data_IF_703683606385
#
_entry.id   IF_703683606385
#
_cell.length_a   1.000
_cell.length_b   1.000
_cell.length_c   1.000
_cell.angle_alpha   90.00
_cell.angle_beta   90.00
_cell.angle_gamma   90.00
#
_symmetry.space_group_name_H-M   'P 1'
#
loop_
_entity.id
_entity.type
_entity.pdbx_description
1 polymer ?
#
# COMPACT_ATOMS: atom_id res chain seq x y z
N UNK A 1 4.33 -19.18 -13.43
CA UNK A 1 4.29 -18.29 -12.27
C UNK A 1 3.83 -16.98 -13.20
N UNK A 2 2.51 -16.43 -13.31
CA UNK A 2 2.68 -15.26 -13.40
C UNK A 2 2.29 -14.52 -12.23
N UNK A 3 3.17 -12.58 -12.62
CA UNK A 3 3.56 -12.15 -12.22
C UNK A 3 2.72 -10.49 -12.34
N UNK A 4 2.10 -10.09 -11.42
CA UNK A 4 1.96 -8.57 -11.68
C UNK A 4 2.74 -7.39 -12.30
N UNK A 5 3.99 -7.01 -11.16
CA UNK A 5 4.71 -6.60 -11.84
C UNK A 5 6.07 -6.96 -11.31
N UNK A 6 7.29 -6.21 -11.72
CA UNK A 6 8.75 -6.77 -11.65
C UNK A 6 9.27 -6.55 -10.56
N UNK A 7 8.45 -5.83 -9.58
CA UNK A 7 9.05 -5.79 -8.40
C UNK A 7 8.47 -7.21 -7.22
N UNK A 8 7.11 -7.33 -7.39
CA UNK A 8 6.95 -8.79 -6.51
C UNK A 8 7.63 -9.95 -7.80
N UNK A 9 7.82 -9.87 -9.15
CA UNK A 9 8.68 -11.07 -9.39
C UNK A 9 10.21 -11.05 -9.16
N UNK A 10 11.00 -9.82 -8.76
CA UNK A 10 12.30 -10.09 -7.97
C UNK A 10 12.28 -10.63 -6.67
N UNK A 11 11.79 -10.56 -5.66
CA UNK A 11 10.75 -11.05 -4.35
C UNK A 11 10.26 -11.81 -4.39
N UNK A 12 9.80 -12.45 -5.37
CA UNK A 12 9.71 -13.87 -5.66
C UNK A 12 10.13 -14.76 -5.85
N UNK A 13 11.54 -14.75 -6.81
CA UNK A 13 12.43 -15.30 -7.09
C UNK A 13 13.68 -15.22 -6.17
N UNK A 14 13.68 -14.06 -5.16
CA UNK A 14 14.84 -14.44 -4.02
C UNK A 14 14.42 -15.14 -2.54
N UNK A 15 12.82 -15.09 -2.49
CA UNK A 15 12.70 -16.30 -2.02
C UNK A 15 12.77 -17.51 -1.96
N UNK A 16 12.27 -17.89 -3.51
CA UNK A 16 13.14 -19.23 -4.02
C UNK A 16 14.37 -19.48 -3.61
N UNK A 17 14.90 -18.55 -4.00
CA UNK A 17 16.49 -19.11 -3.81
C UNK A 17 16.89 -19.08 -2.33
N UNK A 18 16.27 -18.48 -1.88
CA UNK A 18 16.76 -18.74 0.16
C UNK A 18 16.27 -19.69 0.70
N UNK A 19 15.07 -20.22 0.22
CA UNK A 19 14.08 -21.18 0.98
C UNK A 19 15.28 -22.39 0.32
N UNK A 20 15.21 -22.72 -0.89
CA UNK A 20 16.28 -24.04 -1.84
C UNK A 20 17.76 -23.61 -0.75
N UNK A 21 18.03 -22.57 -0.66
CA UNK A 21 19.49 -22.60 0.10
C UNK A 21 18.86 -23.55 1.63
N UNK A 22 18.25 -23.62 2.38
CA UNK A 22 18.25 -24.08 3.52
C UNK A 22 18.98 -25.58 3.81
N UNK A 23 19.73 -25.36 4.88
CA UNK A 23 20.58 -26.85 4.90
C UNK A 23 20.80 -26.74 7.12
N UNK A 24 21.96 -27.89 6.65
CA UNK A 24 22.09 -27.99 8.35
C UNK A 24 23.13 -27.15 8.55
N UNK A 25 23.80 -26.31 7.53
CA UNK A 25 24.40 -25.16 7.39
C UNK A 25 24.16 -23.43 7.43
N UNK A 26 22.99 -23.91 7.37
CA UNK A 26 22.30 -22.55 6.77
C UNK A 26 21.40 -22.34 6.96
N UNK A 27 20.85 -21.52 7.94
CA UNK A 27 19.44 -22.00 8.78
C UNK A 27 18.69 -21.01 7.56
N UNK A 28 17.32 -20.43 7.11
CA UNK A 28 16.60 -19.60 6.75
C UNK A 28 15.37 -19.76 6.97
N UNK A 29 14.86 -18.57 6.72
CA UNK A 29 13.22 -18.09 6.73
C UNK A 29 12.94 -17.17 5.38
N UNK A 30 11.87 -16.91 5.33
CA UNK A 30 10.93 -15.74 4.73
C UNK A 30 9.97 -14.99 5.47
N UNK A 31 10.06 -13.52 5.10
CA UNK A 31 8.63 -13.64 5.49
C UNK A 31 8.32 -12.44 4.62
N UNK A 32 6.68 -12.77 4.38
CA UNK A 32 5.60 -11.88 3.45
C UNK A 32 5.24 -10.68 4.41
N UNK A 33 5.51 -9.75 4.80
CA UNK A 33 5.03 -8.80 5.43
C UNK A 33 2.84 -8.40 4.25
N UNK A 34 2.43 -8.33 5.30
CA UNK A 34 1.07 -7.01 4.55
C UNK A 34 1.28 -5.72 4.27
N UNK A 35 0.77 -4.63 3.82
CA UNK A 35 0.91 -3.53 4.15
C UNK A 35 1.52 -3.14 5.41
N UNK A 36 2.60 -2.87 5.66
CA UNK A 36 3.39 -2.09 6.50
C UNK A 36 2.84 -0.83 7.08
N UNK A 37 2.58 -1.02 8.16
CA UNK A 37 1.80 0.69 9.08
C UNK A 37 2.76 1.33 10.13
N UNK A 38 2.67 2.55 10.91
CA UNK A 38 3.41 3.03 11.81
C UNK A 38 3.52 4.30 11.91
N UNK A 39 4.08 4.65 12.60
CA UNK A 39 4.70 5.69 13.44
C UNK A 39 6.07 5.71 12.66
N UNK A 40 6.66 6.89 12.04
CA UNK A 40 7.98 6.61 11.45
C UNK A 40 7.73 6.03 10.04
N UNK A 41 6.77 5.13 9.47
CA UNK A 41 6.89 5.22 7.70
C UNK A 41 6.91 5.81 6.96
N UNK A 42 7.77 5.83 6.00
CA UNK A 42 8.06 7.20 5.62
C UNK A 42 7.66 7.25 3.81
N UNK A 43 7.02 6.15 3.65
CA UNK A 43 7.05 5.61 2.15
C UNK A 43 5.75 6.03 1.59
N UNK A 44 4.56 5.49 1.55
CA UNK A 44 3.53 5.56 1.31
C UNK A 44 2.26 6.02 2.27
N UNK A 45 2.09 5.89 3.96
CA UNK A 45 1.53 6.92 4.37
C UNK A 45 1.50 8.44 4.15
N UNK A 46 2.79 8.61 4.55
CA UNK A 46 3.09 10.30 3.43
C UNK A 46 2.77 10.84 2.16
N UNK A 47 2.87 9.69 1.33
CA UNK A 47 1.93 10.03 0.33
C UNK A 47 0.79 9.91 0.14
N UNK A 48 0.22 9.60 0.67
CA UNK A 48 -1.53 9.41 1.03
C UNK A 48 -1.69 10.86 1.64
N UNK A 49 -1.04 11.28 2.80
CA UNK A 49 -1.52 12.36 3.72
C UNK A 49 -0.66 13.39 3.29
N UNK A 50 -0.45 13.70 1.68
CA UNK A 50 0.25 14.87 1.30
C UNK A 50 -1.04 14.99 -0.32
N UNK A 51 -1.79 13.78 -0.61
CA UNK A 51 -2.41 13.83 -1.46
C UNK A 51 -3.94 13.82 -0.84
N UNK A 52 -4.15 13.97 0.32
CA UNK A 52 -5.18 14.72 1.42
C UNK A 52 -5.26 15.69 1.97
N UNK A 53 -3.97 16.76 1.98
CA UNK A 53 -3.60 17.86 2.15
C UNK A 53 -4.06 18.59 1.06
N UNK A 54 -3.89 17.79 -0.10
CA UNK A 54 -4.14 18.75 -1.49
C UNK A 54 -5.35 19.00 -1.80
N UNK A 55 -6.37 17.81 -1.59
CA UNK A 55 -7.56 17.58 -1.31
C UNK A 55 -7.58 17.18 -2.89
N UNK A 56 -6.89 16.09 -3.34
CA UNK A 56 -6.89 14.95 -4.17
C UNK A 56 -7.04 13.76 -3.77
N UNK A 57 -7.36 13.47 -2.31
CA UNK A 57 -7.68 12.34 -1.99
C UNK A 57 -9.29 12.29 -1.30
N UNK A 58 -10.10 12.53 -2.65
CA UNK A 58 -11.73 12.53 -2.39
C UNK A 58 -12.66 10.60 -2.97
N UNK A 59 -11.77 9.97 -3.27
CA UNK A 59 -12.28 8.88 -4.22
C UNK A 59 -11.31 8.04 -3.58
N UNK A 60 -12.23 6.57 -3.13
CA UNK A 60 -11.77 4.89 -3.20
C UNK A 60 -12.00 4.18 -4.70
N UNK A 61 -10.91 3.28 -4.32
CA UNK A 61 -10.56 2.52 -5.64
C UNK A 61 -11.59 1.18 -5.67
N UNK A 62 -12.86 0.58 -6.06
CA UNK A 62 -13.33 -0.27 -5.90
C UNK A 62 -14.54 -0.52 -4.99
N UNK A 63 -14.88 -1.74 -3.92
CA UNK A 63 -15.65 -1.45 -3.46
C UNK A 63 -15.45 -1.69 -2.05
N UNK A 64 -16.76 -1.02 -1.08
CA UNK A 64 -16.63 -1.31 0.35
C UNK A 64 -16.06 -2.92 1.18
N UNK A 65 -16.18 -3.20 0.57
CA UNK A 65 -16.01 -4.94 0.32
C UNK A 65 -14.85 -5.69 0.29
N UNK A 66 -14.42 -4.70 -0.48
CA UNK A 66 -12.60 -5.03 -0.27
C UNK A 66 -12.31 -5.31 0.42
N UNK A 67 -10.95 -6.33 1.04
CA UNK A 67 -10.44 -6.54 2.17
C UNK A 67 -8.71 -6.48 1.56
N UNK A 68 -8.07 -5.96 2.85
CA UNK A 68 -6.69 -6.18 2.65
C UNK A 68 -6.05 -6.07 3.75
N UNK A 69 -5.00 -7.34 3.88
CA UNK A 69 -4.23 -6.86 5.24
C UNK A 69 -3.47 -5.40 5.51
N UNK A 70 -3.06 -5.47 6.96
CA UNK A 70 -2.15 -4.58 7.61
C UNK A 70 -1.26 -5.40 8.40
N UNK A 71 0.14 -4.78 8.88
CA UNK A 71 0.73 -4.99 9.64
C UNK A 71 1.70 -4.00 10.10
N UNK A 72 1.42 -3.80 11.45
CA UNK A 72 1.91 -2.83 12.58
C UNK A 72 3.42 -3.00 12.35
N UNK A 73 4.27 -1.84 12.18
CA UNK A 73 6.19 -2.09 12.45
C UNK A 73 6.55 -2.57 13.05
N UNK A 74 5.93 -2.57 14.58
CA UNK A 74 6.64 -3.37 16.02
C UNK A 74 5.86 -5.03 15.70
N UNK A 75 4.94 -4.91 15.32
CA UNK A 75 4.28 -6.40 15.09
C UNK A 75 4.98 -7.59 14.26
N UNK A 76 6.00 -6.79 13.27
CA UNK A 76 6.49 -6.91 11.76
C UNK A 76 7.69 -7.90 12.33
N UNK A 77 8.20 -6.72 13.65
CA UNK A 77 9.63 -6.70 13.99
C UNK A 77 9.84 -7.90 15.08
N UNK A 78 8.63 -8.34 15.62
CA UNK A 78 8.09 -8.82 16.56
C UNK A 78 8.34 -10.31 15.59
N UNK A 79 7.48 -10.87 14.32
CA UNK A 79 7.59 -11.83 14.00
C UNK A 79 9.26 -12.04 13.41
N UNK A 80 9.64 -10.95 13.05
CA UNK A 80 11.26 -11.57 12.80
C UNK A 80 11.89 -11.70 13.42
N UNK A 81 12.12 -11.49 14.84
CA UNK A 81 12.57 -12.22 15.64
C UNK A 81 12.47 -13.44 16.40
N UNK A 82 10.62 -13.65 16.04
CA UNK A 82 10.45 -15.01 16.36
C UNK A 82 10.26 -16.22 15.09
N UNK A 83 10.57 -15.42 14.05
CA UNK A 83 11.26 -16.33 13.16
C UNK A 83 12.91 -17.00 13.10
N UNK A 84 13.85 -15.48 13.59
CA UNK A 84 15.00 -15.96 13.81
C UNK A 84 15.18 -16.99 15.02
N UNK A 85 14.23 -16.69 16.43
CA UNK A 85 14.00 -17.69 17.06
C UNK A 85 13.64 -19.21 17.37
N UNK A 86 12.91 -19.43 15.94
CA UNK A 86 12.63 -20.79 15.24
C UNK A 86 12.63 -21.36 14.74
N UNK A 87 14.65 -20.88 14.32
CA UNK A 87 15.63 -21.29 13.66
C UNK A 87 16.23 -22.32 14.99
N UNK A 88 17.03 -23.62 14.37
CA UNK A 88 17.32 -24.49 13.12
C UNK A 88 15.89 -24.81 12.60
N UNK A 89 14.87 -24.95 13.85
CA UNK A 89 13.80 -26.45 13.86
C UNK A 89 12.64 -25.74 12.64
N UNK A 90 12.28 -24.41 12.23
CA UNK A 90 11.56 -24.13 11.32
C UNK A 90 12.16 -23.72 10.04
N UNK A 91 13.40 -24.21 9.81
CA UNK A 91 14.23 -23.54 8.65
C UNK A 91 13.31 -24.02 7.30
N UNK A 92 13.55 -23.54 6.29
CA UNK A 92 13.06 -23.55 4.97
C UNK A 92 11.86 -23.18 4.33
N UNK A 93 11.30 -22.30 5.68
CA UNK A 93 9.83 -22.05 5.77
C UNK A 93 9.92 -20.36 5.46
N UNK A 94 8.18 -20.30 4.59
CA UNK A 94 7.76 -18.67 4.35
C UNK A 94 6.69 -18.87 5.27
N UNK A 95 6.42 -17.69 5.89
CA UNK A 95 5.23 -16.97 6.84
C UNK A 95 5.07 -15.93 6.53
N UNK A 96 3.66 -15.69 5.92
CA UNK A 96 2.72 -14.71 6.19
C UNK A 96 2.59 -14.16 7.58
N UNK A 97 3.14 -12.52 7.46
CA UNK A 97 2.27 -11.84 8.76
C UNK A 97 1.72 -10.37 8.50
N UNK A 98 0.67 -10.52 9.61
CA UNK A 98 -0.19 -9.95 9.29
C UNK A 98 -0.41 -9.36 10.90
N UNK A 99 -1.36 -7.91 11.15
CA UNK A 99 -1.91 -7.67 12.68
C UNK A 99 -3.84 -8.52 12.57
N UNK A 100 -3.44 -10.02 11.49
CA UNK A 100 -4.63 -10.76 11.92
C UNK A 100 -6.02 -9.58 11.74
N UNK A 101 -6.41 -8.60 11.23
CA UNK A 101 -7.69 -7.65 11.14
C UNK A 101 -7.37 -7.49 9.52
N UNK A 102 -8.23 -8.33 8.34
CA UNK A 102 -8.57 -7.54 7.34
C UNK A 102 -9.66 -7.00 7.12
N UNK A 103 -9.12 -5.42 6.62
CA UNK A 103 -10.31 -4.45 6.53
C UNK A 103 -10.12 -3.78 5.29
N UNK A 104 -10.73 -3.16 5.01
CA UNK A 104 -10.99 -2.23 3.58
C UNK A 104 -9.65 -1.33 3.59
N UNK A 105 -9.10 -1.50 2.42
CA UNK A 105 -7.71 -0.33 2.86
C UNK A 105 -8.25 1.16 2.79
N UNK A 106 -9.45 1.55 2.79
CA UNK A 106 -9.81 2.77 2.11
C UNK A 106 -10.44 3.35 3.57
N UNK A 107 -11.00 2.48 4.55
CA UNK A 107 -12.00 2.48 5.77
C UNK A 107 -10.78 2.78 6.48
N UNK A 108 -10.00 1.79 6.81
CA UNK A 108 -8.92 1.63 7.19
C UNK A 108 -7.74 3.40 7.08
N UNK A 109 -7.89 3.77 5.50
CA UNK A 109 -7.15 4.93 5.93
C UNK A 109 -7.76 6.24 6.19
N UNK A 110 -9.22 5.85 6.57
CA UNK A 110 -10.39 7.16 6.42
C UNK A 110 -9.68 7.26 7.88
N UNK A 111 -8.92 6.27 9.09
CA UNK A 111 -9.53 6.11 10.46
C UNK A 111 -8.07 7.27 10.64
N UNK A 112 -7.27 6.79 9.72
CA UNK A 112 -6.18 7.88 9.96
C UNK A 112 -5.92 9.40 9.77
N UNK A 113 -7.02 9.48 8.47
CA UNK A 113 -6.94 11.25 7.76
C UNK A 113 -8.28 11.95 8.75
N UNK A 114 -9.16 11.08 9.33
CA UNK A 114 -10.42 10.92 10.45
C UNK A 114 -9.31 12.17 11.68
N UNK A 115 -8.55 10.92 12.31
CA UNK A 115 -7.52 11.61 13.49
C UNK A 115 -7.09 12.67 13.19
N UNK A 116 -6.61 13.28 12.25
CA UNK A 116 -5.79 14.23 11.70
C UNK A 116 -6.50 15.17 11.18
N UNK A 117 -7.36 15.57 11.27
CA UNK A 117 -8.49 16.58 11.16
C UNK A 117 -8.96 16.53 9.70
N UNK A 118 -9.06 15.80 8.75
CA UNK A 118 -9.34 15.48 7.56
C UNK A 118 -10.63 15.07 7.38
N UNK A 119 -11.48 15.82 7.00
CA UNK A 119 -13.28 14.87 6.64
C UNK A 119 -13.54 14.50 5.14
N UNK A 120 -14.16 14.16 4.97
CA UNK A 120 -14.55 13.65 3.43
C UNK A 120 -13.60 13.11 2.33
N UNK A 121 -12.38 12.45 3.31
CA UNK A 121 -11.83 11.98 1.75
C UNK A 121 -12.56 10.30 1.99
N UNK A 122 -11.85 9.88 0.58
CA UNK A 122 -12.54 8.97 0.12
C UNK A 122 -13.50 8.43 -0.28
N UNK A 123 -14.31 9.77 -0.15
CA UNK A 123 -15.88 9.90 0.02
C UNK A 123 -16.91 9.40 -0.79
N UNK A 124 -16.60 8.38 -2.37
CA UNK A 124 -17.07 7.73 -2.86
C UNK A 124 -16.00 7.01 -3.54
N UNK A 125 -16.81 5.55 -4.18
CA UNK A 125 -16.01 4.82 -4.74
C UNK A 125 -16.11 4.62 -6.27
N UNK A 126 -15.15 4.49 -6.70
CA UNK A 126 -14.53 4.44 -8.11
C UNK A 126 -14.64 2.22 -8.34
N UNK A 127 -15.54 2.14 -9.42
CA UNK A 127 -15.05 0.38 -9.66
C UNK A 127 -14.07 0.42 -10.18
N UNK A 128 -12.86 -0.82 -9.87
CA UNK A 128 -11.45 -0.86 -9.92
C UNK A 128 -11.44 -1.51 -11.24
N UNK A 129 -12.27 -1.60 -12.58
CA UNK A 129 -11.87 -1.78 -13.74
C UNK A 129 -11.91 -0.39 -14.59
N UNK A 130 -12.62 0.23 -14.54
CA UNK A 130 -12.12 1.86 -14.42
C UNK A 130 -11.03 2.49 -14.65
N UNK A 131 -10.73 2.46 -12.92
CA UNK A 131 -9.61 2.87 -12.39
C UNK A 131 -8.24 2.12 -13.44
N UNK A 132 -8.12 0.46 -13.73
CA UNK A 132 -7.44 -0.07 -14.04
C UNK A 132 -7.27 0.12 -15.72
N UNK A 133 -8.35 0.92 -16.54
CA UNK A 133 -8.19 1.31 -17.74
C UNK A 133 -7.22 2.53 -17.68
N UNK A 134 -7.92 3.51 -16.89
CA UNK A 134 -7.04 4.99 -16.29
C UNK A 134 -6.19 4.77 -16.83
N UNK A 135 -5.51 3.49 -15.55
CA UNK A 135 -3.82 3.38 -15.28
C UNK A 135 -3.24 3.13 -16.67
N UNK A 136 -4.29 1.93 -17.62
CA UNK A 136 -3.00 1.59 -18.47
C UNK A 136 -3.16 2.92 -19.55
N UNK A 137 -3.68 4.04 -19.78
CA UNK A 137 -3.73 4.66 -20.72
C UNK A 137 -2.48 5.95 -19.87
N UNK A 138 -2.25 6.13 -18.74
CA UNK A 138 -1.17 6.61 -17.83
C UNK A 138 0.07 6.29 -18.25
N UNK A 139 -0.23 4.66 -18.18
CA UNK A 139 1.44 3.95 -18.33
C UNK A 139 2.15 3.82 -19.92
N UNK A 140 0.54 3.66 -20.62
CA UNK A 140 1.07 4.18 -22.04
C UNK A 140 1.88 5.59 -22.38
N UNK A 141 1.38 6.41 -21.96
CA UNK A 141 1.68 8.26 -22.23
C UNK A 141 2.53 8.15 -21.60
N UNK A 142 3.52 7.20 -20.37
CA UNK A 142 3.93 7.58 -20.04
C UNK A 142 5.54 6.96 -20.90
N UNK A 143 4.96 5.70 -21.37
CA UNK A 143 5.95 4.73 -22.73
C UNK A 143 6.54 5.72 -23.57
N UNK A 144 5.36 6.41 -24.23
CA UNK A 144 5.10 7.27 -25.07
C UNK A 144 6.66 8.39 -24.93
N UNK A 145 6.49 8.96 -23.75
CA UNK A 145 6.34 10.48 -23.98
C UNK A 145 8.29 10.40 -22.65
N UNK A 146 8.20 9.53 -21.79
CA UNK A 146 9.27 9.26 -20.87
C UNK A 146 10.69 9.12 -21.70
N UNK A 147 10.62 8.18 -22.45
CA UNK A 147 11.60 8.16 -23.57
C UNK A 147 12.21 9.21 -24.36
N UNK A 148 11.13 10.27 -24.81
CA UNK A 148 11.44 10.95 -25.98
C UNK A 148 11.51 12.47 -25.33
N UNK A 149 11.00 12.84 -23.93
CA UNK A 149 10.65 14.21 -23.47
C UNK A 149 10.93 14.19 -21.96
N UNK A 150 10.43 13.53 -21.23
CA UNK A 150 10.55 13.91 -19.96
C UNK A 150 9.89 12.91 -19.36
N UNK A 151 10.68 11.84 -18.39
CA UNK A 151 10.62 10.86 -17.40
C UNK A 151 9.81 11.08 -16.39
N UNK A 152 8.50 11.56 -16.49
CA UNK A 152 7.89 11.45 -15.29
C UNK A 152 7.18 10.33 -14.44
N UNK A 153 7.14 10.08 -13.11
CA UNK A 153 6.92 9.06 -12.39
C UNK A 153 4.99 9.03 -12.28
N UNK A 154 4.79 7.84 -13.30
CA UNK A 154 3.38 7.75 -13.16
C UNK A 154 2.58 7.77 -11.77
N UNK A 155 1.65 8.54 -11.59
CA UNK A 155 1.21 9.08 -10.47
C UNK A 155 -0.23 7.58 -10.38
N UNK A 156 -0.34 6.98 -10.95
CA UNK A 156 -1.19 5.86 -10.78
C UNK A 156 -0.96 4.48 -11.76
N UNK A 157 -0.30 3.08 -11.38
CA UNK A 157 -0.01 2.36 -12.71
C UNK A 157 -0.92 1.36 -12.31
N UNK A 158 -1.38 0.12 -13.04
CA UNK A 158 -2.45 -0.68 -13.47
C UNK A 158 -1.94 -1.70 -11.63
N UNK A 159 -0.88 -1.98 -11.66
CA UNK A 159 -0.35 -2.78 -10.44
C UNK A 159 -0.97 -2.06 -8.79
N UNK A 160 -0.67 -0.59 -9.02
CA UNK A 160 -1.51 -0.18 -7.51
C UNK A 160 -2.74 0.17 -7.91
N UNK A 161 -3.80 0.11 -8.66
CA UNK A 161 -4.86 -0.19 -9.05
C UNK A 161 -5.39 -1.57 -8.54
N UNK A 162 -4.67 -2.77 -8.95
CA UNK A 162 -5.04 -3.66 -7.84
C UNK A 162 -4.80 -4.19 -6.90
N UNK A 163 -3.85 -3.55 -6.43
CA UNK A 163 -3.11 -3.42 -4.97
C UNK A 163 -4.09 -3.20 -4.15
N UNK A 164 -5.33 -1.52 -4.38
CA UNK A 164 -5.91 -1.24 -3.73
C UNK A 164 -7.65 -1.78 -3.91
N UNK A 165 -7.66 -2.07 -4.93
CA UNK A 165 -9.01 -2.67 -5.45
C UNK A 165 -9.28 -4.04 -6.02
N UNK A 166 -8.88 -4.85 -5.14
CA UNK A 166 -9.09 -6.73 -5.08
C UNK A 166 -8.93 -6.83 -3.65
N UNK A 167 -9.63 -7.57 -2.97
CA UNK A 167 -9.53 -8.75 -2.29
C UNK A 167 -8.25 -9.48 -1.86
N UNK A 168 -7.40 -9.20 -1.33
CA UNK A 168 -6.45 -9.73 -0.92
C UNK A 168 -5.53 -9.62 0.47
N UNK A 169 -5.83 -10.87 1.39
CA UNK A 169 -5.61 -11.09 2.64
C UNK A 169 -4.61 -12.43 3.22
N UNK A 170 -4.15 -12.50 4.17
CA UNK A 170 -3.17 -14.05 3.92
C UNK A 170 -4.26 -14.89 5.06
N UNK A 171 -4.09 -15.90 4.98
CA UNK A 171 -3.92 -17.05 6.29
C UNK A 171 -2.49 -16.61 7.03
N UNK A 172 -2.56 -16.72 8.42
CA UNK A 172 -1.26 -16.45 9.03
C UNK A 172 -0.98 -17.53 10.39
N UNK A 173 -2.08 -18.48 9.70
CA UNK A 173 -2.16 -19.73 10.87
C UNK A 173 -0.62 -20.25 11.19
N UNK A 174 -0.03 -20.33 10.02
CA UNK A 174 1.08 -21.19 10.17
C UNK A 174 2.61 -20.47 11.10
N UNK A 175 2.03 -18.72 10.71
CA UNK A 175 2.96 -18.02 11.45
C UNK A 175 2.62 -18.18 13.65
N UNK A 176 1.61 -17.98 13.72
CA UNK A 176 0.90 -18.49 15.02
C UNK A 176 0.87 -19.79 15.68
N UNK A 177 1.16 -21.04 14.75
CA UNK A 177 1.49 -21.89 15.11
C UNK A 177 2.92 -22.75 15.33
N UNK A 178 3.77 -21.81 14.58
CA UNK A 178 5.15 -22.49 14.14
C UNK A 178 6.10 -21.45 14.88
N UNK A 179 6.22 -20.65 14.50
CA UNK A 179 6.55 -19.29 15.37
C UNK A 179 6.20 -18.84 16.49
N UNK A 180 4.96 -19.49 17.24
CA UNK A 180 4.10 -18.87 18.60
C UNK A 180 3.77 -17.17 17.91
N UNK A 181 3.37 -16.47 16.73
CA UNK A 181 3.19 -15.29 16.70
C UNK A 181 1.86 -14.55 16.87
N UNK A 182 1.59 -13.77 17.94
CA UNK A 182 0.62 -12.79 18.29
C UNK A 182 0.73 -11.41 18.12
N UNK A 183 -0.27 -10.62 17.59
CA UNK A 183 0.01 -9.61 17.57
C UNK A 183 0.04 -8.73 18.98
N UNK A 184 0.85 -8.25 19.03
CA UNK A 184 1.22 -7.32 20.24
C UNK A 184 0.50 -6.06 20.83
N UNK A 185 0.44 -5.41 19.55
CA UNK A 185 0.19 -3.35 19.63
C UNK A 185 -1.09 -4.33 18.69
N UNK A 186 -2.54 -3.76 19.14
CA UNK A 186 -4.05 -3.79 18.42
C UNK A 186 -3.62 -2.41 17.26
N UNK A 187 -4.26 -3.46 16.48
CA UNK A 187 -4.61 -2.26 15.29
C UNK A 187 -5.05 -0.65 15.87
N UNK A 188 -6.03 -0.65 16.64
CA UNK A 188 -6.41 0.66 17.61
C UNK A 188 -5.58 1.46 18.09
N UNK A 189 -4.62 0.69 18.81
CA UNK A 189 -3.59 1.25 19.81
C UNK A 189 -2.31 1.48 18.51
N UNK A 190 -1.82 0.74 18.21
CA UNK A 190 -1.30 1.08 16.76
C UNK A 190 -1.93 2.68 16.16
N UNK A 191 -2.83 2.53 15.51
CA UNK A 191 -3.56 3.39 14.91
C UNK A 191 -3.25 5.02 15.57
N UNK A 192 -3.56 4.87 16.75
CA UNK A 192 -3.42 6.04 17.65
C UNK A 192 -1.95 6.76 17.81
N UNK A 193 -1.18 5.79 17.94
CA UNK A 193 0.36 5.80 17.85
C UNK A 193 0.62 6.34 16.27
N UNK A 194 0.22 6.00 15.46
CA UNK A 194 0.43 6.43 14.38
C UNK A 194 -0.37 7.54 13.98
N UNK A 195 -1.31 8.34 14.38
CA UNK A 195 -2.06 9.77 14.03
C UNK A 195 -1.35 10.55 15.34
N UNK A 196 -0.90 10.15 16.08
CA UNK A 196 -0.11 11.03 17.18
C UNK A 196 1.15 11.59 16.65
N UNK A 197 1.83 10.61 16.16
CA UNK A 197 3.58 10.50 15.45
C UNK A 197 3.12 11.18 14.20
N UNK A 198 1.93 11.12 13.08
CA UNK A 198 2.06 12.33 12.07
C UNK A 198 1.02 13.86 12.72
N UNK A 199 0.79 13.93 13.64
CA UNK A 199 0.29 15.47 14.56
C UNK A 199 1.43 15.88 14.49
N UNK A 200 2.57 15.20 15.27
CA UNK A 200 3.87 15.61 15.91
C UNK A 200 4.53 15.99 15.32
N UNK A 201 4.51 15.67 13.63
CA UNK A 201 5.16 15.68 12.42
C UNK A 201 4.64 16.76 11.35
N UNK A 202 3.78 17.28 11.78
CA UNK A 202 2.86 18.35 11.34
C UNK A 202 1.97 17.90 9.97
N UNK A 203 1.18 16.92 9.68
CA UNK A 203 0.28 16.71 8.99
C UNK A 203 -0.55 16.99 9.19
N UNK A 204 -0.89 17.03 10.56
CA UNK A 204 -3.10 17.61 10.90
C UNK A 204 -3.44 18.77 9.96
N UNK A 205 -4.53 18.69 9.47
CA UNK A 205 -5.19 19.40 8.34
C UNK A 205 -5.02 21.35 9.27
N UNK A 206 -4.47 22.15 8.30
CA UNK A 206 -4.38 23.81 8.63
C UNK A 206 -5.53 24.22 8.38
N UNK A 207 -5.70 24.81 8.92
CA UNK A 207 -7.49 25.59 8.81
C UNK A 207 -7.48 26.50 7.84
N UNK A 208 -6.73 26.48 6.76
CA UNK A 208 -7.12 27.59 5.58
C UNK A 208 -6.35 26.99 4.21
N UNK A 209 -6.86 25.30 3.24
CA UNK A 209 -6.20 25.30 2.01
C UNK A 209 -7.16 24.70 1.52
N UNK A 210 -8.27 25.01 0.80
CA UNK A 210 -9.01 24.79 -0.30
C UNK A 210 -8.10 25.55 -1.63
N UNK A 211 -7.48 24.18 -2.36
CA UNK A 211 -6.34 24.66 -3.59
C UNK A 211 -7.56 23.39 -4.54
N UNK A 212 -8.31 24.26 -5.12
CA UNK A 212 -9.11 23.73 -5.81
C UNK A 212 -8.65 23.56 -7.17
N UNK A 213 -7.70 24.40 -7.43
CA UNK A 213 -6.48 24.74 -8.56
C UNK A 213 -6.11 23.36 -8.98
N UNK A 214 -5.82 22.44 -8.79
CA UNK A 214 -5.50 21.28 -9.40
C UNK A 214 -5.85 20.41 -10.12
N UNK A 215 -7.83 20.17 -9.50
CA UNK A 215 -8.89 19.46 -9.72
C UNK A 215 -8.99 20.40 -11.21
N UNK A 216 -8.75 21.85 -11.48
CA UNK A 216 -9.26 22.62 -12.82
C UNK A 216 -8.29 22.42 -13.50
N UNK A 217 -6.75 22.19 -12.98
CA UNK A 217 -5.57 21.79 -13.87
C UNK A 217 -5.67 20.37 -14.94
N UNK A 218 -6.00 19.50 -13.35
CA UNK A 218 -6.45 18.13 -14.59
C UNK A 218 -7.38 17.97 -14.97
N UNK A 219 -8.72 18.45 -14.48
CA UNK A 219 -9.43 18.85 -15.95
C UNK A 219 -9.35 19.31 -17.65
N UNK A 220 -8.53 20.34 -17.04
CA UNK A 220 -8.01 21.09 -18.24
C UNK A 220 -6.92 20.62 -19.11
N UNK A 221 -6.35 19.54 -18.44
CA UNK A 221 -5.08 18.64 -19.13
C UNK A 221 -6.36 17.48 -19.66
N UNK A 222 -7.13 16.61 -19.07
CA UNK A 222 -7.93 16.03 -19.60
C UNK A 222 -9.00 16.20 -20.90
N UNK A 223 -8.69 17.58 -20.99
CA UNK A 223 -9.44 18.50 -22.39
C UNK A 223 -8.81 18.52 -23.26
N UNK A 224 -7.40 18.72 -22.65
CA UNK A 224 -6.98 19.26 -24.01
C UNK A 224 -6.22 18.07 -25.03
N UNK A 225 -6.14 16.81 -23.88
CA UNK A 225 -5.65 15.89 -24.36
C UNK A 225 -6.99 15.30 -25.30
N UNK A 226 -8.05 15.27 -25.05
CA UNK A 226 -9.43 14.42 -26.17
C UNK A 226 -9.40 15.82 -26.86
N UNK A 227 -9.07 16.95 -27.33
CA UNK A 227 -8.85 18.07 -28.53
C UNK A 227 -7.92 17.71 -29.38
N UNK A 228 -6.51 17.11 -28.27
CA UNK A 228 -5.70 16.37 -29.79
C UNK A 228 -5.96 15.78 -30.27
N UNK A 229 -6.47 14.65 -29.28
CA UNK A 229 -6.95 12.79 -30.16
C UNK A 229 -7.93 12.88 -30.97
N UNK A 230 -9.00 14.39 -31.13
CA UNK A 230 -9.61 14.41 -32.32
C UNK A 230 -9.13 15.30 -33.16
N UNK A 231 -8.41 15.97 -33.29
CA UNK A 231 -7.71 16.66 -34.06
C UNK A 231 -6.99 15.61 -35.13
N UNK A 232 -6.44 15.17 -34.48
CA UNK A 232 -5.61 13.73 -35.05
C UNK A 232 -5.64 12.78 -35.35
#
# INVERSE_FOLDING_TARGET
>A
ESYYDNYSRTKSLAEQIILKASSSTLHTAAIRPAAIYGDGELRHLPRILNLVNQGLAFFAVGHENILCDWVYADNLVSALILAEKSLPKYSGEAYFISDDYPVNNFQFLSQLTKGLGYENCFAFYIPTIIMFYLGYIIETIHNLVAKRIYNFAPFLTRSEVLKVGVTHYANITKAKTLLGYRVKVSPDEAMQRCIKWYDEHGYRKKTNQKNLTYIWLLIASLIIFWIFVLLF
#
